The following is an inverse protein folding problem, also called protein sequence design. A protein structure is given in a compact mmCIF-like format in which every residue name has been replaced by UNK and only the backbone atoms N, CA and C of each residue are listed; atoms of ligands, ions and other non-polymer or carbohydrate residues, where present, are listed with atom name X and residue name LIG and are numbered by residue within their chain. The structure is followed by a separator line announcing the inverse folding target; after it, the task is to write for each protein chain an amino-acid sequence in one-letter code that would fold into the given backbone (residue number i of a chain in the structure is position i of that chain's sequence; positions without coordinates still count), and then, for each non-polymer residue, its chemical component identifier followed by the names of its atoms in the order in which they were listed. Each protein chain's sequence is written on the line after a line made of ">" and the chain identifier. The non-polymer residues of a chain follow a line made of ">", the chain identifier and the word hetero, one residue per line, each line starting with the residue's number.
data_IF_388143905909
#
_entry.id   IF_388143905909
#
_cell.length_a   1.000
_cell.length_b   1.000
_cell.length_c   1.000
_cell.angle_alpha   90.00
_cell.angle_beta   90.00
_cell.angle_gamma   90.00
#
_symmetry.space_group_name_H-M   'P 1'
#
loop_
_entity.id
_entity.type
_entity.pdbx_description
1 polymer ?
#
# COMPACT_ATOMS: atom_id res chain seq x y z
N UNK A 1 -18.94 -8.70 23.37
CA UNK A 1 -19.52 -7.56 22.88
C UNK A 1 -19.81 -7.29 21.06
N UNK A 2 -20.72 -7.48 21.09
CA UNK A 2 -21.59 -6.96 19.45
C UNK A 2 -20.78 -5.92 18.72
N UNK A 3 -20.37 -6.38 17.34
CA UNK A 3 -19.37 -5.36 16.78
C UNK A 3 -20.42 -4.73 15.49
N UNK A 4 -20.83 -3.25 16.51
CA UNK A 4 -21.95 -2.01 15.42
C UNK A 4 -22.17 -2.18 14.74
N UNK A 5 -20.91 -2.58 13.37
CA UNK A 5 -20.98 -2.93 11.80
C UNK A 5 -21.25 -4.28 11.98
N UNK A 6 -21.12 -5.00 12.01
CA UNK A 6 -21.81 -6.24 12.07
C UNK A 6 -23.25 -6.55 12.44
N UNK A 7 -23.64 -5.74 13.47
CA UNK A 7 -25.13 -5.54 13.90
C UNK A 7 -26.27 -4.95 12.47
N UNK A 8 -25.39 -3.59 12.06
CA UNK A 8 -25.83 -2.95 10.95
C UNK A 8 -26.03 -3.89 9.89
N UNK A 9 -25.00 -4.52 9.18
CA UNK A 9 -24.67 -5.41 7.88
C UNK A 9 -25.87 -6.69 8.27
N UNK A 10 -25.85 -6.97 9.47
CA UNK A 10 -27.09 -8.52 9.66
C UNK A 10 -28.55 -7.85 9.17
N UNK A 11 -28.67 -6.52 9.95
CA UNK A 11 -30.28 -5.47 9.63
C UNK A 11 -30.06 -4.99 8.37
N UNK A 12 -29.26 -4.86 7.48
CA UNK A 12 -29.70 -3.98 6.64
C UNK A 12 -28.96 -5.19 5.16
N UNK A 13 -28.05 -6.10 5.06
CA UNK A 13 -27.60 -6.45 4.40
C UNK A 13 -27.98 -7.32 2.92
N UNK A 14 -29.69 -7.62 3.29
CA UNK A 14 -30.09 -8.10 2.03
C UNK A 14 -30.65 -7.56 1.19
N UNK A 15 -30.97 -6.25 1.93
CA UNK A 15 -31.27 -4.89 0.91
C UNK A 15 -30.42 -4.35 0.48
N UNK A 16 -29.02 -4.28 0.88
CA UNK A 16 -28.41 -3.50 -0.04
C UNK A 16 -27.56 -4.14 -0.90
N UNK A 17 -27.69 -5.99 -1.19
CA UNK A 17 -27.12 -7.04 -2.36
C UNK A 17 -28.48 -6.76 -3.35
N UNK A 18 -29.76 -6.58 -3.19
CA UNK A 18 -30.72 -6.15 -4.14
C UNK A 18 -30.43 -5.07 -4.54
N UNK A 19 -30.45 -3.65 -4.40
CA UNK A 19 -30.03 -2.02 -4.58
C UNK A 19 -28.19 -2.21 -5.62
N UNK A 20 -27.63 -2.55 -4.62
CA UNK A 20 -26.09 -2.47 -4.95
C UNK A 20 -25.52 -3.36 -6.54
N UNK A 21 -26.10 -4.75 -6.06
CA UNK A 21 -25.48 -5.51 -6.67
C UNK A 21 -24.19 -5.74 -6.77
N UNK A 22 -23.68 -6.01 -5.48
CA UNK A 22 -22.07 -5.53 -5.14
C UNK A 22 -21.03 -7.05 -6.10
N UNK A 23 -19.97 -6.72 -6.25
CA UNK A 23 -19.18 -8.07 -6.95
C UNK A 23 -19.12 -8.87 -5.92
N UNK A 24 -19.14 -10.41 -6.46
CA UNK A 24 -18.48 -11.59 -5.50
C UNK A 24 -17.60 -11.38 -4.40
N UNK A 25 -16.49 -10.46 -4.71
CA UNK A 25 -15.61 -10.92 -3.65
C UNK A 25 -16.02 -9.39 -2.38
N UNK A 26 -16.98 -8.37 -2.31
CA UNK A 26 -17.73 -7.69 -2.02
C UNK A 26 -18.72 -8.95 -0.65
N UNK A 27 -19.48 -9.87 -1.27
CA UNK A 27 -20.60 -10.14 -0.79
C UNK A 27 -19.51 -11.49 -0.05
N UNK A 28 -18.95 -11.98 -0.30
CA UNK A 28 -17.61 -12.97 0.25
C UNK A 28 -17.13 -12.52 1.92
N UNK A 29 -16.68 -11.15 1.55
CA UNK A 29 -15.94 -10.34 2.69
C UNK A 29 -17.72 -10.31 3.41
N UNK A 30 -18.40 -9.37 3.51
CA UNK A 30 -19.45 -9.30 4.25
C UNK A 30 -19.92 -9.89 4.77
N UNK A 31 -20.16 -11.61 4.37
CA UNK A 31 -20.95 -12.77 4.58
C UNK A 31 -19.70 -13.43 6.18
N UNK A 32 -18.89 -13.46 5.44
CA UNK A 32 -17.37 -13.42 6.87
C UNK A 32 -17.52 -12.71 7.61
N UNK A 33 -17.39 -11.25 7.59
CA UNK A 33 -17.78 -10.40 8.26
C UNK A 33 -19.02 -10.68 9.43
N UNK A 34 -20.15 -10.72 8.60
CA UNK A 34 -21.28 -11.11 9.15
C UNK A 34 -21.15 -12.33 10.63
N UNK A 35 -20.83 -12.98 10.39
CA UNK A 35 -20.67 -14.58 10.83
C UNK A 35 -19.64 -14.26 11.35
N UNK A 36 -18.23 -13.06 12.02
CA UNK A 36 -16.92 -13.47 12.54
C UNK A 36 -17.08 -13.50 14.25
N UNK A 37 -16.78 -14.60 14.33
CA UNK A 37 -16.70 -15.01 15.75
C UNK A 37 -17.84 -15.83 16.60
N UNK A 38 -18.96 -15.66 15.65
CA UNK A 38 -20.34 -16.39 15.80
C UNK A 38 -20.14 -18.17 15.98
N UNK A 39 -20.10 -18.21 17.85
CA UNK A 39 -19.87 -20.01 17.81
C UNK A 39 -20.36 -21.22 17.12
N UNK A 40 -22.13 -20.42 16.23
CA UNK A 40 -23.01 -21.50 15.27
C UNK A 40 -21.30 -22.14 14.23
N UNK A 41 -20.95 -21.03 13.67
CA UNK A 41 -19.61 -21.22 12.66
C UNK A 41 -18.80 -21.92 13.20
N UNK A 42 -18.77 -22.83 14.16
CA UNK A 42 -17.36 -23.44 14.55
C UNK A 42 -16.19 -23.02 14.84
N UNK A 43 -15.12 -23.30 15.55
CA UNK A 43 -14.41 -22.81 16.87
C UNK A 43 -13.40 -23.97 17.18
N UNK A 44 -12.23 -23.37 18.27
CA UNK A 44 -11.31 -24.79 18.44
C UNK A 44 -11.59 -24.66 20.53
N UNK A 45 -11.69 -25.95 20.84
CA UNK A 45 -11.97 -26.01 22.49
C UNK A 45 -10.33 -26.21 22.57
N UNK A 46 -10.10 -25.29 24.33
CA UNK A 46 -8.67 -25.56 24.69
C UNK A 46 -9.15 -25.62 25.72
N UNK A 47 -8.40 -26.45 26.54
CA UNK A 47 -7.99 -27.55 27.67
C UNK A 47 -6.93 -27.11 28.79
N UNK A 48 -7.13 -26.58 29.76
CA UNK A 48 -6.23 -26.21 30.54
C UNK A 48 -5.49 -27.47 31.33
N UNK A 49 -4.19 -27.82 31.15
CA UNK A 49 -3.41 -29.44 31.90
C UNK A 49 -3.24 -29.15 33.32
N UNK A 50 -3.75 -27.82 33.83
CA UNK A 50 -3.34 -27.56 35.08
C UNK A 50 -5.02 -27.77 36.13
N UNK A 51 -5.94 -27.18 35.36
CA UNK A 51 -6.96 -26.86 36.22
C UNK A 51 -8.31 -27.82 35.74
N UNK A 52 -8.15 -28.17 34.39
CA UNK A 52 -8.78 -29.11 33.27
C UNK A 52 -9.94 -27.86 32.99
N UNK A 53 -9.89 -26.71 33.00
CA UNK A 53 -10.53 -25.92 32.64
C UNK A 53 -11.07 -25.61 30.99
N UNK A 54 -11.99 -25.85 30.59
CA UNK A 54 -12.08 -25.52 29.12
C UNK A 54 -12.56 -24.05 28.52
N UNK A 55 -12.20 -24.15 27.70
CA UNK A 55 -12.36 -22.55 26.89
C UNK A 55 -12.76 -23.02 25.00
N UNK A 56 -13.75 -22.22 24.78
CA UNK A 56 -14.11 -22.33 23.41
C UNK A 56 -13.92 -21.27 23.01
N UNK A 57 -13.15 -21.44 21.57
CA UNK A 57 -12.56 -19.91 20.54
C UNK A 57 -12.94 -20.45 19.85
N UNK A 58 -14.35 -18.79 19.05
CA UNK A 58 -14.82 -19.51 18.15
C UNK A 58 -13.83 -18.72 17.26
N UNK A 59 -13.88 -19.11 15.77
CA UNK A 59 -13.54 -19.00 14.54
C UNK A 59 -13.60 -17.42 14.18
N UNK A 60 -11.88 -17.05 13.58
CA UNK A 60 -12.35 -15.59 13.18
C UNK A 60 -12.69 -15.34 11.86
N UNK A 61 -12.67 -14.31 11.10
CA UNK A 61 -13.39 -14.72 9.51
C UNK A 61 -11.87 -14.10 8.67
N UNK A 62 -10.90 -13.66 9.29
CA UNK A 62 -9.62 -12.54 8.90
C UNK A 62 -9.51 -12.14 7.93
N UNK A 63 -10.52 -11.27 7.49
CA UNK A 63 -10.88 -10.08 6.49
C UNK A 63 -10.56 -9.17 6.91
N UNK A 64 -9.98 -8.21 6.15
CA UNK A 64 -9.04 -7.10 6.23
C UNK A 64 -10.74 -6.01 6.35
N UNK A 65 -11.81 -6.42 5.83
CA UNK A 65 -12.95 -5.32 5.75
C UNK A 65 -13.63 -5.73 7.70
N UNK A 66 -13.54 -6.77 8.43
CA UNK A 66 -13.94 -7.26 9.50
C UNK A 66 -13.10 -6.06 10.28
N UNK A 67 -13.85 -5.21 10.72
CA UNK A 67 -13.16 -4.16 11.95
C UNK A 67 -12.56 -4.50 13.19
N UNK A 68 -12.64 -6.36 13.75
CA UNK A 68 -11.42 -6.67 14.17
C UNK A 68 -10.64 -7.47 13.95
N UNK A 69 -10.74 -7.99 12.93
CA UNK A 69 -9.62 -8.89 12.34
C UNK A 69 -8.84 -7.73 11.64
N UNK A 70 -9.34 -6.91 10.72
CA UNK A 70 -8.14 -5.46 10.25
C UNK A 70 -7.68 -4.53 11.00
N UNK A 71 -8.44 -4.97 12.41
CA UNK A 71 -7.31 -3.82 13.43
C UNK A 71 -6.34 -5.10 13.96
N UNK A 72 -6.67 -5.93 14.09
CA UNK A 72 -5.51 -7.49 14.67
C UNK A 72 -4.31 -7.60 13.57
N UNK A 73 -4.89 -7.10 12.19
CA UNK A 73 -4.36 -7.36 10.89
C UNK A 73 -2.74 -6.23 10.66
N UNK A 74 -3.98 -4.96 10.91
CA UNK A 74 -2.80 -3.39 10.55
C UNK A 74 -1.90 -3.60 11.81
N UNK A 75 -2.00 -3.82 13.77
CA UNK A 75 -1.23 -4.28 14.39
C UNK A 75 -0.08 -5.27 14.43
N UNK A 76 -0.45 -6.41 13.34
CA UNK A 76 0.76 -7.89 13.13
C UNK A 76 1.15 -6.85 11.92
N UNK A 77 1.02 -6.55 10.96
CA UNK A 77 1.82 -5.95 10.08
C UNK A 77 2.48 -4.83 10.51
N UNK A 78 1.61 -3.76 11.12
CA UNK A 78 2.82 -2.81 11.69
C UNK A 78 4.01 -3.11 12.67
N UNK A 79 3.89 -3.99 13.55
CA UNK A 79 4.63 -4.68 14.07
C UNK A 79 6.15 -5.63 13.70
N UNK A 80 5.15 -6.13 12.54
CA UNK A 80 6.15 -6.90 11.28
C UNK A 80 7.12 -6.13 10.82
N UNK A 81 6.44 -4.98 10.23
CA UNK A 81 7.08 -3.63 9.69
C UNK A 81 8.14 -3.24 10.46
N UNK A 82 8.25 -2.79 12.02
CA UNK A 82 8.86 -1.94 12.68
C UNK A 82 10.17 -2.91 12.96
N UNK A 83 9.77 -3.84 12.87
CA UNK A 83 11.31 -4.23 12.95
C UNK A 83 12.56 -5.09 11.81
N UNK A 84 11.48 -4.49 10.25
CA UNK A 84 12.77 -4.23 9.11
C UNK A 84 13.47 -3.43 8.79
N UNK A 85 13.08 -1.98 10.06
CA UNK A 85 13.39 -0.46 9.86
C UNK A 85 14.51 -0.53 10.46
N UNK A 86 15.30 -0.06 9.47
CA UNK A 86 16.75 -0.09 10.14
C UNK A 86 16.78 1.42 10.94
N UNK A 87 17.81 1.31 12.04
CA UNK A 87 17.75 2.81 13.21
C UNK A 87 18.77 3.70 11.95
N UNK A 88 18.01 4.54 10.90
CA UNK A 88 18.77 5.44 9.95
C UNK A 88 17.33 6.52 9.77
N UNK A 89 17.50 8.00 9.50
CA UNK A 89 17.20 8.71 9.04
C UNK A 89 16.04 8.62 7.75
N UNK A 90 14.42 8.45 7.91
CA UNK A 90 13.88 7.92 7.33
C UNK A 90 13.10 9.09 6.16
N UNK A 91 12.66 9.05 4.85
CA UNK A 91 11.50 10.16 4.69
C UNK A 91 10.84 9.10 3.88
N UNK A 92 9.14 9.85 4.10
CA UNK A 92 7.78 9.34 3.18
C UNK A 92 7.80 10.42 2.31
N UNK A 93 7.90 9.38 1.05
CA UNK A 93 7.07 10.00 -0.09
C UNK A 93 6.28 9.47 -1.28
N UNK A 94 5.10 9.89 -1.32
CA UNK A 94 4.00 10.22 -2.20
C UNK A 94 4.01 9.98 -3.54
N UNK A 95 4.01 9.40 -4.11
CA UNK A 95 3.90 9.08 -5.31
C UNK A 95 2.60 8.79 -6.41
N UNK A 96 1.83 9.91 -6.77
CA UNK A 96 0.87 9.89 -7.30
C UNK A 96 1.07 10.12 -8.96
N UNK A 97 -0.21 9.51 -9.44
CA UNK A 97 -0.66 9.27 -10.45
C UNK A 97 -1.20 10.39 -11.47
N UNK A 98 -1.30 10.50 -12.80
CA UNK A 98 -2.28 11.95 -13.07
C UNK A 98 -3.90 11.10 -12.80
N UNK A 99 -4.68 11.49 -12.96
CA UNK A 99 -6.30 11.47 -12.54
C UNK A 99 -6.77 10.54 -14.19
N UNK A 100 -6.18 10.84 -15.28
CA UNK A 100 -6.42 10.38 -16.63
C UNK A 100 -5.78 9.18 -16.43
N UNK A 101 -4.89 8.39 -15.92
CA UNK A 101 -4.23 7.29 -16.45
C UNK A 101 -5.47 6.47 -14.91
N UNK A 102 -5.77 6.62 -14.25
CA UNK A 102 -6.62 6.07 -13.08
C UNK A 102 -7.25 4.90 -13.91
N UNK A 103 -8.07 5.39 -14.57
CA UNK A 103 -8.98 3.80 -15.07
C UNK A 103 -8.65 2.20 -15.93
N UNK A 104 -7.42 2.98 -16.64
CA UNK A 104 -6.35 1.67 -16.83
C UNK A 104 -6.30 0.91 -15.48
N UNK A 105 -5.91 1.27 -14.44
CA UNK A 105 -5.67 0.76 -13.13
C UNK A 105 -7.04 0.21 -12.56
N UNK A 106 -8.03 0.73 -12.82
CA UNK A 106 -9.40 0.54 -12.67
C UNK A 106 -10.07 -1.03 -13.34
N UNK A 107 -9.87 -1.15 -14.92
CA UNK A 107 -9.93 -1.82 -15.87
C UNK A 107 -9.40 -3.11 -16.16
N UNK A 108 -7.91 -2.92 -15.69
CA UNK A 108 -6.64 -3.74 -15.47
C UNK A 108 -6.06 -3.55 -14.50
N UNK A 109 -6.65 -4.39 -13.43
CA UNK A 109 -5.60 -4.13 -11.82
C UNK A 109 -4.09 -4.82 -11.82
N UNK A 110 -4.09 -6.23 -12.74
CA UNK A 110 -2.47 -6.14 -13.09
C UNK A 110 -1.58 -5.18 -13.20
N UNK A 111 -2.06 -3.61 -14.10
CA UNK A 111 -1.17 -2.56 -14.15
C UNK A 111 -0.59 -2.19 -12.81
N UNK A 112 -1.30 -2.38 -11.64
CA UNK A 112 -0.95 -1.87 -10.34
C UNK A 112 0.33 -2.28 -9.72
N UNK A 113 1.08 -3.41 -10.48
CA UNK A 113 2.28 -4.01 -9.97
C UNK A 113 3.57 -2.80 -11.10
N UNK A 114 2.89 -2.14 -12.12
CA UNK A 114 3.78 -1.16 -12.53
C UNK A 114 4.03 -0.01 -11.68
N UNK A 115 3.29 0.45 -10.81
CA UNK A 115 3.62 1.38 -9.79
C UNK A 115 4.66 0.94 -8.94
N UNK A 116 4.67 -0.19 -8.43
CA UNK A 116 6.00 -0.50 -7.93
C UNK A 116 7.14 -0.11 -8.50
N UNK A 117 7.55 -0.93 -9.59
CA UNK A 117 8.14 -1.61 -10.59
C UNK A 117 9.31 0.33 -10.56
N UNK A 118 8.00 0.86 -11.58
CA UNK A 118 8.28 2.35 -11.27
C UNK A 118 8.93 3.31 -10.49
N UNK A 119 8.03 2.99 -9.21
CA UNK A 119 8.76 3.99 -8.03
C UNK A 119 10.34 3.12 -7.51
N UNK A 120 10.38 1.68 -7.73
CA UNK A 120 11.60 1.23 -7.09
C UNK A 120 13.09 1.53 -8.25
N UNK A 121 12.86 1.74 -9.62
CA UNK A 121 13.46 1.97 -10.57
C UNK A 121 13.94 3.53 -9.91
N UNK A 122 13.06 4.63 -10.00
CA UNK A 122 12.77 6.01 -9.91
C UNK A 122 14.46 5.95 -8.30
N UNK A 123 13.57 5.66 -7.45
CA UNK A 123 14.38 5.53 -6.03
C UNK A 123 15.67 4.86 -6.28
N UNK A 124 16.49 3.85 -6.85
CA UNK A 124 17.72 3.43 -6.93
C UNK A 124 18.51 4.19 -8.03
N UNK A 125 17.80 4.87 -9.31
CA UNK A 125 18.29 5.65 -10.14
C UNK A 125 18.56 7.65 -9.28
N UNK A 126 17.79 7.79 -8.42
CA UNK A 126 17.97 8.89 -7.64
C UNK A 126 19.49 8.95 -6.63
N UNK A 127 19.52 7.41 -6.45
CA UNK A 127 21.03 7.01 -5.54
C UNK A 127 22.02 7.06 -6.19
N UNK A 128 22.33 6.00 -7.09
CA UNK A 128 22.95 5.76 -8.33
C UNK A 128 23.29 7.20 -9.02
N UNK A 129 22.72 8.27 -8.80
CA UNK A 129 23.02 9.26 -9.60
C UNK A 129 24.05 10.27 -8.67
N UNK A 130 24.08 10.16 -7.24
CA UNK A 130 24.94 11.10 -6.50
C UNK A 130 25.93 10.30 -6.05
N UNK A 131 26.40 9.21 -6.31
CA UNK A 131 27.74 8.78 -6.44
C UNK A 131 27.48 7.18 -7.40
N UNK A 132 28.13 7.78 -8.47
CA UNK A 132 27.97 6.75 -9.46
C UNK A 132 29.24 5.79 -9.39
N UNK A 133 31.03 6.17 -8.67
CA UNK A 133 31.75 5.49 -8.02
C UNK A 133 31.51 4.76 -6.71
N UNK A 134 30.35 4.42 -6.42
CA UNK A 134 30.05 3.56 -5.22
C UNK A 134 28.47 4.12 -4.98
N UNK A 135 27.85 2.68 -5.75
CA UNK A 135 26.74 2.42 -5.73
C UNK A 135 26.25 2.06 -4.28
N UNK A 136 25.52 2.55 -3.62
CA UNK A 136 24.95 2.21 -2.66
C UNK A 136 23.22 2.17 -2.92
N UNK A 137 22.91 1.03 -1.75
CA UNK A 137 21.32 0.60 -1.37
C UNK A 137 20.82 0.73 -0.53
N UNK A 138 19.34 1.61 -1.00
CA UNK A 138 18.83 2.48 0.62
C UNK A 138 18.10 1.29 0.59
N UNK A 139 17.42 0.98 1.89
CA UNK A 139 16.17 0.41 2.33
C UNK A 139 14.81 0.82 1.63
N UNK A 140 14.25 0.53 1.60
CA UNK A 140 12.72 1.43 1.29
C UNK A 140 11.28 0.23 1.63
N UNK A 141 10.44 0.61 1.95
CA UNK A 141 9.05 0.32 2.16
C UNK A 141 7.55 1.18 1.21
N UNK A 142 7.27 0.26 0.05
CA UNK A 142 6.50 0.42 -0.30
C UNK A 142 5.32 0.01 -0.29
N UNK A 143 4.32 0.86 -0.71
CA UNK A 143 2.76 0.62 0.26
C UNK A 143 1.66 1.17 -0.93
N UNK A 144 0.80 -0.06 -1.77
CA UNK A 144 -0.26 1.01 -2.69
C UNK A 144 -1.63 1.08 -1.94
N UNK A 145 -1.53 2.32 -1.66
CA UNK A 145 -3.47 2.90 -1.38
C UNK A 145 -4.30 3.10 -2.61
N UNK A 146 -5.20 2.50 -2.77
CA UNK A 146 -5.86 2.69 -4.01
C UNK A 146 -6.89 3.66 -4.22
N UNK A 147 -7.10 4.65 -3.01
CA UNK A 147 -8.53 5.43 -2.54
C UNK A 147 -7.98 6.83 -2.17
N UNK A 148 -8.10 7.66 -2.31
CA UNK A 148 -8.13 9.18 -1.69
C UNK A 148 -8.19 8.87 -0.53
N UNK A 149 -8.49 10.21 0.22
CA UNK A 149 -9.46 10.46 1.68
C UNK A 149 -10.90 10.53 1.43
N UNK A 150 -11.08 10.92 -0.01
CA UNK A 150 -12.51 11.07 -0.43
C UNK A 150 -13.16 9.56 -0.47
N UNK A 151 -12.52 8.80 -0.45
CA UNK A 151 -12.84 7.46 -0.86
C UNK A 151 -13.07 7.35 -2.74
N UNK A 152 -12.41 8.18 -2.89
CA UNK A 152 -12.24 8.15 -4.98
C UNK A 152 -11.06 7.00 -5.15
N UNK A 153 -11.77 6.03 -6.07
CA UNK A 153 -10.44 5.63 -7.06
C UNK A 153 -9.59 6.36 -7.16
N UNK A 154 -8.03 6.89 -6.43
CA UNK A 154 -6.74 7.05 -6.49
C UNK A 154 -5.98 6.08 -6.52
N UNK A 155 -5.37 4.91 -6.91
CA UNK A 155 -3.67 4.54 -6.70
C UNK A 155 -2.54 5.69 -6.92
N UNK A 156 -2.30 4.92 -5.50
CA UNK A 156 -0.78 5.80 -5.00
C UNK A 156 0.10 4.68 -4.66
N UNK A 157 1.61 5.42 -4.69
CA UNK A 157 2.47 4.72 -3.21
C UNK A 157 3.00 4.97 -2.69
N UNK A 158 2.58 5.25 -1.37
CA UNK A 158 3.23 5.48 -0.26
C UNK A 158 4.91 4.83 -0.17
N UNK A 159 5.83 5.64 0.01
CA UNK A 159 7.62 5.30 0.07
C UNK A 159 8.15 5.68 1.09
N UNK A 160 8.25 5.11 2.05
CA UNK A 160 9.62 5.15 2.92
C UNK A 160 10.68 4.28 3.03
N UNK A 161 11.23 5.63 2.88
CA UNK A 161 12.72 4.86 2.23
C UNK A 161 14.03 5.66 3.05
N UNK A 162 15.32 4.89 3.43
CA UNK A 162 16.23 5.43 4.02
C UNK A 162 16.88 6.69 3.69
N UNK A 163 17.55 7.75 4.25
CA UNK A 163 18.04 8.69 4.14
C UNK A 163 19.55 8.32 3.99
N UNK A 164 19.82 7.37 3.50
CA UNK A 164 21.39 6.90 2.89
C UNK A 164 20.83 5.46 2.75
N UNK A 165 22.28 5.04 2.23
CA UNK A 165 22.06 3.59 2.02
C UNK A 165 23.84 2.77 2.68
N UNK A 166 23.87 1.28 2.22
CA UNK A 166 25.08 0.79 2.49
C UNK A 166 25.79 0.59 0.79
N UNK A 167 26.97 1.38 0.92
CA UNK A 167 28.20 1.03 0.12
C UNK A 167 28.61 -0.36 -0.31
N UNK A 168 29.58 -0.41 -1.51
CA UNK A 168 30.53 -1.67 -1.80
C UNK A 168 31.25 -1.93 -0.51
N UNK A 169 31.75 -0.92 0.47
CA UNK A 169 32.66 -0.60 1.10
C UNK A 169 32.04 -1.54 2.82
N UNK A 170 30.72 -1.40 2.54
CA UNK A 170 29.83 -2.01 4.19
C UNK A 170 29.68 -0.74 4.85
N UNK A 171 30.37 0.32 4.28
CA UNK A 171 30.19 1.43 5.09
C UNK A 171 28.67 2.24 4.54
N UNK A 172 27.92 2.67 6.20
CA UNK A 172 26.90 3.93 5.57
C UNK A 172 27.17 4.87 4.90
N UNK A 173 26.28 5.20 4.13
CA UNK A 173 26.20 6.67 2.94
C UNK A 173 25.16 7.15 3.44
N UNK A 174 25.23 8.61 3.70
CA UNK A 174 23.44 9.51 4.17
C UNK A 174 23.81 10.16 2.47
N UNK A 175 22.42 10.45 2.62
CA UNK A 175 21.98 11.35 1.30
C UNK A 175 20.62 12.09 1.81
N UNK A 176 21.60 13.77 1.79
CA UNK A 176 20.05 14.28 2.60
C UNK A 176 19.26 14.68 1.99
N UNK A 177 20.17 15.26 0.60
CA UNK A 177 19.35 15.55 -0.69
C UNK A 177 18.18 14.91 -1.77
N UNK A 178 17.30 14.92 -1.40
CA UNK A 178 16.04 15.19 -2.55
C UNK A 178 15.65 15.47 -3.65
N UNK A 179 16.41 15.31 -5.11
CA UNK A 179 16.17 16.19 -5.88
C UNK A 179 14.61 15.69 -6.60
N UNK A 180 13.76 16.47 -6.26
CA UNK A 180 12.07 16.43 -6.34
C UNK A 180 11.99 16.62 -8.17
N UNK A 181 12.52 17.32 -8.41
CA UNK A 181 12.18 17.58 -10.00
C UNK A 181 12.66 16.33 -10.71
N UNK A 182 13.83 16.05 -10.48
CA UNK A 182 14.12 14.68 -11.07
C UNK A 182 13.41 13.49 -10.76
N UNK A 183 12.92 13.30 -9.60
CA UNK A 183 11.87 12.05 -9.13
C UNK A 183 10.36 12.54 -9.56
N UNK A 184 10.28 13.34 -9.85
CA UNK A 184 8.80 13.43 -10.82
C UNK A 184 8.94 13.28 -12.53
N UNK A 185 10.26 13.77 -12.95
CA UNK A 185 10.22 13.45 -14.30
C UNK A 185 10.59 11.75 -14.29
N UNK A 186 11.19 11.56 -13.42
CA UNK A 186 11.92 9.90 -13.42
C UNK A 186 10.61 9.40 -13.65
N UNK A 187 9.53 9.13 -12.39
CA UNK A 187 9.11 8.33 -12.49
C UNK A 187 7.21 8.61 -13.84
N UNK A 188 7.34 9.76 -14.01
CA UNK A 188 6.29 9.98 -14.98
C UNK A 188 6.82 9.34 -16.06
N UNK A 189 8.34 8.90 -16.54
CA UNK A 189 9.20 8.33 -17.90
C UNK A 189 8.74 6.73 -17.26
N UNK A 190 9.21 6.21 -16.03
CA UNK A 190 9.77 5.13 -15.83
C UNK A 190 8.11 4.39 -16.10
N UNK A 191 6.81 5.33 -14.99
CA UNK A 191 5.40 4.40 -15.73
C UNK A 191 4.94 4.40 -16.67
N UNK A 192 5.12 6.04 -18.00
CA UNK A 192 4.65 5.73 -18.84
C UNK A 192 4.82 4.90 -20.28
N UNK A 193 6.59 4.49 -19.40
CA UNK A 193 7.48 3.51 -20.39
C UNK A 193 6.65 2.18 -19.66
N UNK A 194 6.56 1.77 -18.61
CA UNK A 194 6.23 0.28 -18.61
C UNK A 194 4.32 0.22 -19.04
N UNK A 195 3.78 1.02 -18.64
CA UNK A 195 2.47 1.13 -19.49
C UNK A 195 2.47 1.10 -20.87
N UNK A 196 3.19 1.80 -21.46
CA UNK A 196 3.55 1.29 -23.14
C UNK A 196 3.36 -0.42 -23.37
N UNK A 197 4.89 -0.61 -22.43
CA UNK A 197 5.11 -2.06 -23.03
C UNK A 197 4.11 -2.88 -22.85
N UNK A 198 3.09 -2.89 -21.66
CA UNK A 198 1.86 -3.70 -21.16
C UNK A 198 0.81 -3.15 -22.16
N UNK A 199 0.12 -1.76 -22.57
CA UNK A 199 -0.72 -1.76 -23.36
C UNK A 199 -0.59 -1.54 -24.99
N UNK A 200 0.51 -1.55 -25.27
CA UNK A 200 1.03 -1.25 -26.92
C UNK A 200 1.01 -0.17 -27.57
N UNK A 201 0.65 -0.12 -28.24
CA UNK A 201 0.47 1.07 -29.21
C UNK A 201 -0.85 1.98 -28.94
N UNK A 202 -1.32 1.40 -28.81
CA UNK A 202 -2.38 2.40 -28.57
C UNK A 202 -2.67 3.45 -27.33
N UNK A 203 -1.47 3.34 -26.49
CA UNK A 203 -1.04 3.99 -25.24
C UNK A 203 -0.05 5.13 -25.74
N UNK A 204 0.11 5.04 -26.95
CA UNK A 204 1.13 6.44 -27.77
C UNK A 204 0.38 7.61 -27.26
N UNK A 205 -0.66 7.94 -27.62
CA UNK A 205 -1.62 9.62 -27.91
C UNK A 205 -1.59 9.27 -26.25
N UNK A 206 -2.05 9.03 -25.52
CA UNK A 206 -1.95 8.84 -23.96
C UNK A 206 -0.81 9.62 -23.41
N UNK A 207 0.06 8.53 -23.72
CA UNK A 207 1.71 8.98 -23.29
C UNK A 207 2.23 10.11 -23.68
N UNK A 208 1.91 10.97 -25.08
CA UNK A 208 2.32 11.99 -25.02
C UNK A 208 1.80 13.28 -24.65
N UNK A 209 0.52 13.04 -24.46
CA UNK A 209 -0.60 13.73 -23.95
C UNK A 209 -0.23 14.13 -22.48
N UNK A 210 0.05 12.98 -21.71
CA UNK A 210 0.50 12.76 -20.47
C UNK A 210 2.03 14.11 -20.25
N UNK A 211 2.96 14.04 -21.04
CA UNK A 211 3.95 14.52 -21.25
C UNK A 211 3.78 16.02 -21.72
N UNK A 212 2.81 16.66 -22.61
CA UNK A 212 2.32 17.77 -22.76
C UNK A 212 2.33 18.69 -21.80
N UNK A 213 0.93 18.00 -20.82
CA UNK A 213 0.10 18.48 -19.74
C UNK A 213 1.05 18.75 -18.19
N UNK A 214 1.69 17.46 -18.21
CA UNK A 214 3.14 17.13 -17.01
C UNK A 214 4.30 17.61 -17.52
N UNK A 215 4.44 18.71 -17.98
CA UNK A 215 6.09 18.85 -17.93
C UNK A 215 7.17 19.40 -17.36
N UNK A 216 6.59 19.13 -15.98
CA UNK A 216 7.79 18.95 -14.74
C UNK A 216 7.14 18.08 -13.57
N UNK A 217 6.62 16.66 -14.54
CA UNK A 217 6.76 15.20 -13.94
C UNK A 217 5.35 15.13 -13.03
N UNK A 218 5.13 13.71 -12.72
CA UNK A 218 3.83 13.70 -11.56
C UNK A 218 4.11 14.16 -10.37
N UNK A 219 3.02 14.52 -9.89
CA UNK A 219 3.10 14.64 -8.44
C UNK A 219 3.70 13.46 -7.87
N UNK A 220 4.77 14.63 -6.99
CA UNK A 220 5.34 13.89 -5.59
C UNK A 220 5.36 14.25 -4.41
N UNK A 221 4.79 13.84 -3.52
CA UNK A 221 5.00 14.79 -2.10
C UNK A 221 6.04 14.27 -1.49
N UNK A 222 7.32 15.19 -0.82
CA UNK A 222 8.13 14.59 0.07
C UNK A 222 7.79 16.22 0.82
N UNK A 223 7.80 16.02 1.80
CA UNK A 223 8.51 16.79 3.00
C UNK A 223 9.80 16.60 3.32
N UNK A 224 10.63 17.57 3.99
CA UNK A 224 11.72 17.30 4.52
C UNK A 224 11.55 17.48 5.69
N UNK A 225 10.89 16.38 6.58
CA UNK A 225 10.63 16.30 8.04
C UNK A 225 11.08 15.07 8.46
N UNK A 226 11.77 15.00 9.59
CA UNK A 226 12.36 14.60 10.67
C UNK A 226 11.02 13.42 10.64
N UNK A 227 10.98 12.35 9.97
CA UNK A 227 10.19 11.30 9.94
C UNK A 227 10.26 9.70 11.01
N UNK A 228 9.43 10.14 11.91
CA UNK A 228 9.37 8.88 12.79
C UNK A 228 9.10 8.06 11.93
N UNK A 229 9.68 7.08 11.67
CA UNK A 229 9.37 5.69 11.03
C UNK A 229 8.22 5.02 11.55
N UNK A 230 8.12 4.87 13.27
CA UNK A 230 7.13 3.84 13.52
C UNK A 230 5.92 4.93 13.31
N UNK A 231 5.47 5.85 13.25
CA UNK A 231 4.25 6.60 12.81
C UNK A 231 3.81 6.41 11.65
N UNK A 232 4.98 6.45 10.52
CA UNK A 232 4.42 6.51 9.21
C UNK A 232 4.24 4.80 8.66
N UNK A 233 4.93 3.68 9.51
CA UNK A 233 4.61 2.47 9.56
C UNK A 233 3.30 2.41 9.64
N UNK A 234 2.97 2.87 10.82
CA UNK A 234 1.28 2.31 11.24
C UNK A 234 0.30 3.25 10.69
N UNK A 235 0.48 4.62 9.90
CA UNK A 235 -0.24 5.02 9.06
C UNK A 235 -0.63 4.07 7.49
N UNK A 236 0.89 3.70 7.28
CA UNK A 236 0.58 3.24 5.56
C UNK A 236 0.53 1.54 5.83
N UNK A 237 0.90 0.96 6.92
CA UNK A 237 0.50 -0.55 6.99
C UNK A 237 -0.97 -1.09 7.24
#
# INVERSE_FOLDING_TARGET
>A
MSNVLQDIFKDHYEEMLYILHPRKSVIENVDRMINCGDPSFGGAMYGCSKCGTFKFVPFRCHSRFCPICGTKYSIDRTTSMSFKIINAQHRHCVFTIDSELRHFFLENRKLLGLLFDAVQSVIFRAFYKDNKSECFTPGFILVLHTFGRDLKWNPHIHCLVSEGGIGNSGLWRSKKHFNYTFLRNAFRTALLDLMEKELGVSFKKVKARCYQEHKHGFYIYAKPNKCNPKIVTKYIG
#
